data_IF_180342421558
#
_entry.id   IF_180342421558
#
_cell.length_a   1.000
_cell.length_b   1.000
_cell.length_c   1.000
_cell.angle_alpha   90.00
_cell.angle_beta   90.00
_cell.angle_gamma   90.00
#
_symmetry.space_group_name_H-M   'P 1'
#
loop_
_entity.id
_entity.type
_entity.pdbx_description
1 polymer ?
#
# COMPACT_ATOMS: atom_id res chain seq x y z
N UNK A 1 9.59 6.46 18.92
CA UNK A 1 8.79 5.21 18.38
C UNK A 1 8.67 4.24 19.31
N UNK A 2 7.40 3.74 19.82
CA UNK A 2 7.18 2.93 20.02
C UNK A 2 6.46 1.63 19.05
N UNK A 3 6.77 0.29 19.45
CA UNK A 3 6.65 -0.80 18.47
C UNK A 3 5.41 -0.75 17.77
N UNK A 4 4.20 -0.12 18.81
CA UNK A 4 2.96 -0.39 17.77
C UNK A 4 2.99 0.59 16.52
N UNK A 5 3.33 2.40 16.85
CA UNK A 5 3.49 3.25 15.97
C UNK A 5 4.39 2.60 14.55
N UNK A 6 5.56 1.99 14.82
CA UNK A 6 6.29 1.28 13.92
C UNK A 6 5.64 0.38 12.66
N UNK A 7 4.73 -0.51 13.62
CA UNK A 7 3.62 -1.27 12.97
C UNK A 7 2.71 -1.35 12.20
N UNK A 8 2.35 0.01 12.90
CA UNK A 8 0.99 1.58 12.17
C UNK A 8 1.70 1.88 11.01
N UNK A 9 3.30 2.66 10.60
CA UNK A 9 3.64 2.99 9.97
C UNK A 9 3.92 1.97 8.54
N UNK A 10 4.19 0.74 9.06
CA UNK A 10 4.89 0.04 7.99
C UNK A 10 3.44 -0.58 7.34
N UNK A 11 2.77 -1.17 7.84
CA UNK A 11 1.30 -1.17 7.73
C UNK A 11 0.73 -0.17 6.23
N UNK A 12 0.86 0.67 7.03
CA UNK A 12 0.29 2.11 6.06
C UNK A 12 1.21 2.10 4.75
N UNK A 13 2.50 2.45 4.47
CA UNK A 13 3.36 1.96 3.48
C UNK A 13 3.00 0.78 2.71
N UNK A 14 2.48 0.10 3.09
CA UNK A 14 2.13 -1.07 2.14
C UNK A 14 1.40 -0.99 1.46
N UNK A 15 0.10 -0.20 1.86
CA UNK A 15 -1.33 0.56 1.14
C UNK A 15 -0.75 1.71 0.53
N UNK A 16 0.27 2.27 0.42
CA UNK A 16 0.43 3.80 0.15
C UNK A 16 1.68 3.03 -1.67
N UNK A 17 1.80 2.31 -1.12
CA UNK A 17 2.44 1.57 -2.36
C UNK A 17 1.43 0.93 -3.16
N UNK A 18 0.61 -0.07 -2.51
CA UNK A 18 -0.33 -0.38 -3.60
C UNK A 18 -0.92 0.54 -3.90
N UNK A 19 -1.88 1.89 -3.46
CA UNK A 19 -2.35 2.81 -3.94
C UNK A 19 -1.24 3.40 -5.32
N UNK A 20 -0.01 3.86 -5.19
CA UNK A 20 0.68 4.05 -6.01
C UNK A 20 1.09 3.27 -7.55
N UNK A 21 0.61 2.37 -7.38
CA UNK A 21 0.67 1.12 -8.32
C UNK A 21 -0.76 1.11 -9.42
N UNK A 22 -1.82 1.72 -8.13
CA UNK A 22 -2.78 1.64 -9.17
C UNK A 22 -3.36 2.69 -9.74
N UNK A 23 -2.48 4.14 -9.48
CA UNK A 23 -2.87 5.56 -10.08
C UNK A 23 -1.61 5.53 -10.49
N UNK A 24 -0.81 4.72 -11.54
CA UNK A 24 0.24 4.63 -12.46
C UNK A 24 1.48 5.65 -11.90
N UNK A 25 2.02 5.22 -10.64
CA UNK A 25 2.78 6.19 -10.11
C UNK A 25 3.03 7.13 -9.19
N UNK A 26 1.49 8.05 -9.46
CA UNK A 26 1.43 9.31 -8.76
C UNK A 26 0.78 9.43 -7.22
N UNK A 27 1.19 10.08 -6.72
CA UNK A 27 1.03 10.43 -5.03
C UNK A 27 -0.65 10.65 -5.04
N UNK A 28 -1.23 11.14 -5.89
CA UNK A 28 -2.57 11.96 -5.74
C UNK A 28 -3.52 10.59 -5.41
N UNK A 29 -3.57 10.02 -4.45
CA UNK A 29 -4.60 8.37 -3.98
C UNK A 29 -5.14 8.91 -2.39
N UNK A 30 -6.17 8.36 -2.68
CA UNK A 30 -7.04 8.24 -1.23
C UNK A 30 -6.29 7.01 -0.70
N UNK A 31 -6.01 7.38 0.76
CA UNK A 31 -5.85 5.63 1.26
C UNK A 31 -6.78 5.18 2.02
N UNK A 32 -7.23 3.73 1.68
CA UNK A 32 -8.22 3.74 2.30
C UNK A 32 -7.74 3.20 3.64
N UNK A 33 -8.60 3.92 5.06
CA UNK A 33 -8.73 2.97 6.29
C UNK A 33 -8.90 1.82 6.48
N UNK A 34 -7.35 1.08 7.24
CA UNK A 34 -6.82 -0.63 7.43
C UNK A 34 -7.94 -0.90 9.04
N UNK A 35 -8.52 0.21 9.82
CA UNK A 35 -9.06 -0.02 10.86
C UNK A 35 -7.97 -0.88 11.58
N UNK A 36 -6.62 -0.24 11.92
CA UNK A 36 -5.37 -0.52 12.68
C UNK A 36 -5.45 -0.95 14.12
N UNK A 37 -6.09 -0.07 14.43
CA UNK A 37 -6.33 -0.16 16.37
C UNK A 37 -7.31 -0.59 16.10
N UNK A 38 -8.52 -1.26 15.65
CA UNK A 38 -9.63 -2.07 15.68
C UNK A 38 -9.44 -3.52 15.70
N UNK A 39 -8.41 -3.19 14.59
CA UNK A 39 -7.61 -5.05 14.51
C UNK A 39 -6.97 -5.29 15.48
N UNK A 40 -5.90 -4.36 15.97
CA UNK A 40 -5.10 -4.41 16.83
C UNK A 40 -5.62 -5.12 18.20
N UNK A 41 -6.68 -4.47 18.87
CA UNK A 41 -7.54 -4.33 19.75
C UNK A 41 -8.24 -5.89 19.63
N UNK A 42 -8.53 -6.36 18.50
CA UNK A 42 -8.86 -7.82 18.61
C UNK A 42 -7.77 -9.16 18.26
N UNK A 43 -6.65 -8.48 18.52
CA UNK A 43 -5.18 -9.35 18.28
C UNK A 43 -5.35 -10.06 16.56
N UNK A 44 -5.82 -9.19 15.53
CA UNK A 44 -6.09 -9.54 14.64
C UNK A 44 -5.36 -9.06 13.61
N UNK A 45 -4.43 -7.99 14.08
CA UNK A 45 -3.63 -7.06 13.36
C UNK A 45 -2.86 -7.94 12.33
N UNK A 46 -2.64 -7.89 11.30
CA UNK A 46 -1.46 -8.49 9.89
C UNK A 46 -0.49 -7.87 10.37
N UNK A 47 0.79 -8.99 10.46
CA UNK A 47 1.95 -8.37 10.12
C UNK A 47 2.81 -7.62 8.72
N UNK A 48 1.86 -8.07 7.72
CA UNK A 48 1.90 -7.46 6.30
C UNK A 48 0.32 -7.66 5.54
N UNK A 49 -0.07 -6.74 4.80
CA UNK A 49 -1.05 -6.47 3.88
C UNK A 49 -0.75 -7.37 2.88
N UNK A 50 -1.42 -8.21 2.59
CA UNK A 50 -1.34 -8.90 0.86
C UNK A 50 -1.60 -7.81 0.19
N UNK A 51 -0.63 -7.54 -0.99
CA UNK A 51 -1.07 -6.56 -2.11
C UNK A 51 -1.75 -7.37 -3.12
N UNK A 52 -2.65 -6.90 -3.29
CA UNK A 52 -4.02 -6.99 -4.64
C UNK A 52 -3.04 -7.09 -5.87
N UNK A 53 -3.69 -8.62 -6.65
CA UNK A 53 -2.50 -9.35 -7.66
C UNK A 53 -3.01 -8.69 -8.96
N UNK A 54 -4.45 -7.82 -9.01
CA UNK A 54 -4.32 -7.22 -9.93
C UNK A 54 -3.72 -6.15 -10.31
N UNK A 55 -4.04 -5.29 -9.31
CA UNK A 55 -3.03 -4.36 -9.07
C UNK A 55 -1.47 -4.48 -9.29
N UNK A 56 -0.48 -5.48 -8.94
CA UNK A 56 -0.04 -5.84 -9.05
C UNK A 56 0.63 -6.36 -10.07
N UNK A 57 -0.24 -7.03 -11.03
CA UNK A 57 0.18 -7.54 -12.33
C UNK A 57 -0.42 -6.55 -13.41
N UNK A 58 -1.50 -5.24 -13.52
CA UNK A 58 -1.65 -4.20 -14.19
C UNK A 58 -0.84 -3.30 -13.90
N UNK A 59 0.23 -2.87 -12.61
CA UNK A 59 1.28 -1.84 -12.44
C UNK A 59 2.36 -1.43 -13.71
N UNK A 60 2.75 -2.82 -14.29
CA UNK A 60 3.37 -2.63 -15.57
C UNK A 60 3.42 -1.71 -16.20
N UNK A 61 1.60 -1.95 -17.01
CA UNK A 61 0.82 -1.31 -18.05
C UNK A 61 0.66 0.04 -17.72
N UNK A 62 0.30 0.01 -16.34
CA UNK A 62 -0.41 1.53 -16.14
C UNK A 62 0.67 2.52 -15.89
N UNK A 63 1.90 2.01 -15.26
CA UNK A 63 3.41 2.49 -15.33
C UNK A 63 3.87 3.28 -16.58
N UNK A 64 4.35 2.44 -17.59
CA UNK A 64 4.30 2.44 -18.92
C UNK A 64 3.36 3.86 -19.76
N UNK A 65 2.44 3.29 -19.43
CA UNK A 65 1.18 4.18 -19.80
C UNK A 65 1.48 6.05 -19.58
N UNK A 66 1.57 5.74 -18.26
CA UNK A 66 1.84 6.99 -17.72
C UNK A 66 3.24 7.30 -17.91
N UNK A 67 3.79 7.36 -18.28
CA UNK A 67 5.13 7.81 -19.02
C UNK A 67 6.40 7.52 -18.18
N UNK A 68 6.31 6.41 -16.92
CA UNK A 68 7.30 6.39 -15.77
C UNK A 68 8.29 5.18 -16.52
N UNK A 69 9.18 5.45 -16.72
CA UNK A 69 10.62 4.50 -17.37
C UNK A 69 10.39 3.59 -16.54
N UNK A 70 10.06 1.77 -16.63
CA UNK A 70 10.54 0.66 -15.83
C UNK A 70 12.46 1.09 -15.73
N UNK A 71 12.65 1.94 -14.65
CA UNK A 71 14.16 1.88 -14.15
C UNK A 71 13.99 1.72 -12.41
N UNK A 72 13.79 0.47 -12.20
CA UNK A 72 14.58 -0.01 -11.16
C UNK A 72 16.02 -0.26 -11.23
#
# INVERSE_FOLDING_TARGET
MDEDTLDDIFLTLQKCMECILKVGGSNDYKLPHMGKVKLRKEGKLPKSFVCDRDAYTSAPAILEKAGWPFLF
#
